data_IF_215573384272
#
_entry.id   IF_215573384272
#
_cell.length_a   1.000
_cell.length_b   1.000
_cell.length_c   1.000
_cell.angle_alpha   90.00
_cell.angle_beta   90.00
_cell.angle_gamma   90.00
#
_symmetry.space_group_name_H-M   'P 1'
#
loop_
_entity.id
_entity.type
_entity.pdbx_description
1 polymer ?
#
# COMPACT_ATOMS: atom_id res chain seq x y z
N UNK A 1 -3.59 4.26 29.93
CA UNK A 1 -4.02 3.19 29.37
C UNK A 1 -3.72 2.71 28.00
N UNK A 2 -3.78 1.90 27.87
CA UNK A 2 -3.46 1.07 26.23
C UNK A 2 -4.37 1.86 25.03
N UNK A 3 -4.41 2.17 24.28
CA UNK A 3 -4.52 2.93 23.32
C UNK A 3 -5.61 1.84 22.62
N UNK A 4 -7.17 2.23 22.63
CA UNK A 4 -7.85 1.15 21.61
C UNK A 4 -7.61 1.62 20.20
N UNK A 5 -7.60 0.47 19.43
CA UNK A 5 -7.94 0.62 18.13
C UNK A 5 -8.84 1.45 17.71
N UNK A 6 -9.06 2.22 16.12
CA UNK A 6 -10.20 2.21 16.08
C UNK A 6 -10.27 1.75 14.09
N UNK A 7 -11.18 0.87 13.76
CA UNK A 7 -11.14 0.42 12.49
C UNK A 7 -11.66 1.12 11.86
N UNK A 8 -11.74 1.86 10.69
CA UNK A 8 -12.81 2.97 9.94
C UNK A 8 -13.32 1.95 9.23
N UNK A 9 -13.29 0.69 8.96
CA UNK A 9 -14.22 -0.26 7.86
C UNK A 9 -14.80 -0.89 8.64
N UNK A 10 -14.90 -0.62 10.30
CA UNK A 10 -16.16 -1.28 11.19
C UNK A 10 -16.84 -0.32 11.36
N UNK A 11 -16.89 0.96 10.80
CA UNK A 11 -17.39 2.30 10.81
C UNK A 11 -18.15 2.38 9.31
N UNK A 12 -18.01 2.01 8.51
CA UNK A 12 -18.76 2.11 7.33
C UNK A 12 -17.64 2.82 6.22
N UNK A 13 -16.13 2.82 6.25
CA UNK A 13 -15.29 3.21 5.05
C UNK A 13 -15.06 1.96 4.77
N UNK A 14 -15.22 1.88 3.25
CA UNK A 14 -14.96 0.44 2.18
C UNK A 14 -13.72 0.07 1.96
N UNK A 15 -13.23 -1.00 2.38
CA UNK A 15 -11.90 -1.09 2.28
C UNK A 15 -11.07 -0.88 0.93
N UNK A 16 -9.36 -0.46 1.40
CA UNK A 16 -9.26 0.54 0.33
C UNK A 16 -7.65 0.16 0.48
N UNK A 17 -7.10 0.64 -0.82
CA UNK A 17 -5.33 0.10 -0.32
C UNK A 17 -4.57 1.57 0.56
N UNK A 18 -3.99 1.23 1.85
CA UNK A 18 -3.51 2.03 2.66
C UNK A 18 -2.72 2.81 2.37
N UNK A 19 -1.92 2.27 1.38
CA UNK A 19 -0.74 2.65 0.36
C UNK A 19 -0.49 2.57 -0.29
N UNK A 20 -0.36 3.43 -1.71
CA UNK A 20 -0.23 3.56 -3.35
C UNK A 20 0.78 4.11 -3.61
N UNK A 21 1.51 3.88 -4.89
CA UNK A 21 2.59 4.50 -5.31
C UNK A 21 1.57 5.78 -6.81
N UNK A 22 2.05 6.34 -6.34
CA UNK A 22 1.58 7.92 -7.83
C UNK A 22 3.21 8.20 -8.35
N UNK A 23 2.23 8.35 -9.87
CA UNK A 23 3.11 8.18 -10.95
C UNK A 23 2.65 9.95 -11.34
N UNK A 24 3.33 10.72 -12.15
CA UNK A 24 3.16 11.46 -13.03
C UNK A 24 1.73 11.08 -14.73
N UNK A 25 1.22 11.36 -14.63
CA UNK A 25 0.29 10.64 -16.18
C UNK A 25 1.04 10.77 -17.25
N UNK A 26 1.32 11.88 -17.40
CA UNK A 26 2.25 11.77 -19.00
C UNK A 26 3.47 10.94 -18.63
N UNK A 27 3.83 10.63 -17.76
CA UNK A 27 5.45 9.43 -17.05
C UNK A 27 4.66 8.25 -17.66
N UNK A 28 3.75 7.29 -17.80
CA UNK A 28 3.37 6.33 -17.91
C UNK A 28 3.82 5.47 -19.05
N UNK A 29 4.58 5.89 -19.95
CA UNK A 29 5.27 5.19 -21.22
C UNK A 29 6.43 4.79 -20.49
N UNK A 30 7.30 5.47 -19.57
CA UNK A 30 8.30 5.33 -18.78
C UNK A 30 8.27 3.99 -18.25
N UNK A 31 9.20 2.78 -19.16
CA UNK A 31 9.85 1.45 -18.78
C UNK A 31 9.94 1.53 -17.25
N UNK A 32 10.75 2.38 -16.71
CA UNK A 32 11.09 2.56 -15.42
C UNK A 32 10.08 2.27 -14.18
N UNK A 33 9.32 2.91 -14.63
CA UNK A 33 8.04 2.57 -13.77
C UNK A 33 7.60 0.65 -13.39
N UNK A 34 7.74 0.06 -14.48
CA UNK A 34 6.91 -1.00 -14.67
C UNK A 34 8.28 -2.14 -13.67
N UNK A 35 9.70 -1.82 -14.18
CA UNK A 35 10.79 -2.08 -13.74
C UNK A 35 10.49 -1.40 -11.79
N UNK A 36 10.40 -0.44 -11.66
CA UNK A 36 10.11 -0.02 -10.16
C UNK A 36 9.11 -1.18 -9.50
N UNK A 37 8.00 -1.24 -10.06
CA UNK A 37 6.75 -2.21 -9.37
C UNK A 37 7.05 -3.85 -9.07
N UNK A 38 7.81 -4.34 -10.48
CA UNK A 38 8.61 -5.44 -10.70
C UNK A 38 9.43 -5.76 -9.34
N UNK A 39 10.13 -4.45 -9.02
CA UNK A 39 11.46 -4.66 -7.73
C UNK A 39 10.46 -4.43 -6.61
N UNK A 40 9.59 -3.36 -6.33
CA UNK A 40 8.12 -3.64 -4.78
C UNK A 40 7.76 -5.24 -4.96
N UNK A 41 7.36 -6.14 -6.06
CA UNK A 41 6.78 -7.46 -5.66
C UNK A 41 7.97 -7.96 -5.32
N UNK A 42 9.21 -8.19 -6.16
CA UNK A 42 10.25 -9.11 -5.48
C UNK A 42 10.38 -8.68 -4.02
N UNK A 43 10.44 -7.39 -3.53
CA UNK A 43 10.93 -7.05 -2.55
C UNK A 43 9.91 -7.22 -1.53
N UNK A 44 8.52 -7.26 -1.77
CA UNK A 44 7.67 -7.72 -0.57
C UNK A 44 8.00 -9.32 -0.93
N UNK A 45 7.47 -10.26 -1.76
CA UNK A 45 8.31 -11.35 -1.67
C UNK A 45 9.55 -12.06 -0.86
N UNK A 46 10.35 -11.00 -0.91
CA UNK A 46 11.67 -11.31 0.26
C UNK A 46 11.18 -10.78 1.60
N UNK A 47 10.55 -9.66 1.26
CA UNK A 47 10.25 -9.36 2.97
C UNK A 47 9.52 -10.63 3.79
N UNK A 48 8.85 -11.46 3.18
CA UNK A 48 7.52 -12.33 4.00
C UNK A 48 8.30 -13.22 3.72
N UNK A 49 9.15 -13.87 2.99
CA UNK A 49 10.17 -15.22 3.23
C UNK A 49 11.08 -14.96 3.89
N UNK A 50 11.64 -14.33 4.23
CA UNK A 50 12.94 -13.84 4.69
C UNK A 50 13.41 -12.63 6.02
N UNK A 51 11.84 -12.58 6.80
CA UNK A 51 11.74 -11.62 7.94
C UNK A 51 12.78 -11.38 8.77
N UNK A 52 13.80 -12.08 9.21
CA UNK A 52 14.85 -11.96 9.96
C UNK A 52 16.04 -11.38 9.28
N UNK A 53 16.32 -11.52 8.26
CA UNK A 53 17.44 -10.66 6.97
C UNK A 53 16.80 -9.59 6.56
N UNK A 54 15.54 -9.32 6.73
CA UNK A 54 15.00 -8.33 6.37
C UNK A 54 14.86 -7.44 7.42
N UNK A 55 14.81 -7.72 8.24
CA UNK A 55 14.85 -7.03 10.00
C UNK A 55 16.43 -6.59 10.22
N UNK A 56 17.05 -7.26 9.54
CA UNK A 56 18.90 -6.59 9.63
C UNK A 56 19.09 -5.88 9.20
N UNK A 57 18.43 -6.30 7.52
CA UNK A 57 18.68 -5.18 6.43
C UNK A 57 18.23 -3.63 6.79
N UNK A 58 16.69 -3.88 7.47
CA UNK A 58 15.56 -2.57 7.61
C UNK A 58 16.70 -1.77 9.13
N UNK A 59 17.45 -1.92 9.71
CA UNK A 59 18.06 -1.56 11.00
C UNK A 59 19.59 -1.27 10.82
N UNK A 60 19.94 -1.51 9.21
CA UNK A 60 21.26 -1.47 8.84
C UNK A 60 21.97 0.03 9.21
N UNK A 61 22.84 0.26 10.10
CA UNK A 61 22.78 1.83 10.25
C UNK A 61 21.97 2.55 11.07
N UNK A 62 20.91 2.25 11.28
CA UNK A 62 19.65 2.84 11.87
C UNK A 62 19.69 2.06 13.64
N UNK A 63 20.62 1.77 14.41
CA UNK A 63 20.88 1.41 16.05
C UNK A 63 19.11 1.76 16.84
N UNK A 64 18.86 3.61 16.77
CA UNK A 64 17.68 3.65 17.26
C UNK A 64 16.04 2.73 16.53
N UNK A 65 16.23 2.04 15.84
CA UNK A 65 15.22 1.36 15.28
C UNK A 65 15.20 0.16 16.33
N UNK A 66 16.43 -0.63 16.72
CA UNK A 66 16.92 -1.93 17.46
C UNK A 66 16.29 -2.31 19.11
N UNK A 67 15.07 -2.02 18.76
CA UNK A 67 14.08 -2.14 19.72
C UNK A 67 12.98 -3.23 20.04
N UNK A 68 12.45 -3.75 21.01
CA UNK A 68 11.33 -4.74 20.93
C UNK A 68 10.03 -4.38 21.26
N UNK A 69 9.91 -2.94 20.19
CA UNK A 69 9.02 -2.26 20.60
C UNK A 69 8.67 -2.65 18.01
N UNK A 70 9.62 -1.79 18.00
CA UNK A 70 10.11 -2.10 15.95
C UNK A 70 10.10 -3.18 15.87
N UNK A 71 10.51 -4.19 16.90
CA UNK A 71 10.89 -5.74 16.24
C UNK A 71 9.14 -5.89 16.05
N UNK A 72 8.62 -5.59 16.68
CA UNK A 72 7.01 -6.45 17.10
C UNK A 72 6.55 -5.46 15.67
N UNK A 73 6.27 -4.14 15.48
CA UNK A 73 5.87 -3.66 14.56
C UNK A 73 6.04 -4.31 13.05
N UNK A 74 7.50 -4.03 12.95
CA UNK A 74 7.74 -4.57 11.52
C UNK A 74 6.92 -5.85 11.06
N UNK A 75 7.67 -7.22 12.39
CA UNK A 75 6.83 -7.95 11.95
C UNK A 75 5.02 -8.21 11.72
N UNK A 76 4.48 -7.43 12.18
CA UNK A 76 2.84 -7.88 12.38
C UNK A 76 2.49 -6.64 10.92
N UNK A 77 3.50 -5.61 10.86
CA UNK A 77 3.24 -5.22 9.11
C UNK A 77 3.43 -6.06 8.00
N UNK A 78 4.73 -7.59 7.66
CA UNK A 78 5.28 -7.90 7.05
C UNK A 78 3.90 -8.03 6.29
N UNK A 79 2.63 -9.47 6.63
CA UNK A 79 1.40 -9.62 6.13
C UNK A 79 0.24 -8.47 5.50
N UNK A 80 0.53 -7.41 5.93
CA UNK A 80 -0.10 -6.08 5.15
C UNK A 80 0.71 -5.90 3.99
N UNK A 81 1.94 -6.24 3.10
CA UNK A 81 2.36 -5.77 2.33
C UNK A 81 1.20 -6.22 0.88
N UNK A 82 0.86 -5.74 -0.23
CA UNK A 82 0.63 -6.01 -1.56
C UNK A 82 1.40 -7.27 -1.84
N UNK A 83 1.16 -8.54 -1.84
CA UNK A 83 1.94 -9.60 -2.71
C UNK A 83 1.96 -9.35 -4.41
N UNK A 84 1.00 -8.32 -4.72
CA UNK A 84 0.51 -8.11 -6.25
C UNK A 84 0.45 -6.84 -6.28
N UNK A 85 1.90 -6.21 -6.17
CA UNK A 85 1.72 -4.47 -6.40
C UNK A 85 1.48 -3.96 -7.33
N UNK A 86 1.60 -4.47 -8.59
CA UNK A 86 0.98 -4.05 -9.75
C UNK A 86 -0.44 -4.52 -10.30
N UNK A 87 -1.13 -5.64 -9.29
CA UNK A 87 -2.57 -5.92 -9.66
C UNK A 87 -3.51 -4.80 -9.36
N UNK A 88 -4.37 -4.19 -9.66
CA UNK A 88 -5.48 -3.34 -9.69
C UNK A 88 -6.88 -3.81 -9.84
N UNK A 89 -7.53 -3.65 -8.23
CA UNK A 89 -8.83 -4.00 -8.34
C UNK A 89 -9.43 -2.65 -8.34
N UNK A 90 -10.28 -2.71 -9.75
CA UNK A 90 -11.29 -1.57 -10.11
C UNK A 90 -12.25 -1.54 -8.88
N UNK A 91 -13.37 -2.68 -8.91
CA UNK A 91 -13.94 -2.52 -8.25
C UNK A 91 -13.82 -1.74 -6.58
N UNK A 92 -12.94 -1.84 -6.01
CA UNK A 92 -12.33 -0.96 -5.06
C UNK A 92 -12.09 0.17 -4.89
N UNK A 93 -11.76 0.87 -6.50
CA UNK A 93 -11.49 1.94 -6.12
C UNK A 93 -13.02 2.37 -6.78
N UNK A 94 -13.87 1.93 -7.30
CA UNK A 94 -15.11 2.32 -7.90
C UNK A 94 -15.99 2.73 -6.32
N UNK A 95 -15.74 1.77 -5.76
CA UNK A 95 -16.32 1.58 -4.30
C UNK A 95 -15.86 3.32 -3.25
N UNK A 96 -14.63 2.96 -3.52
CA UNK A 96 -14.16 3.79 -2.11
C UNK A 96 -14.29 6.03 -3.31
N UNK A 97 -14.48 5.75 -4.31
CA UNK A 97 -14.93 6.71 -5.19
C UNK A 97 -16.32 7.34 -5.09
N UNK A 98 -16.84 6.39 -4.86
CA UNK A 98 -18.82 6.50 -4.79
C UNK A 98 -18.92 6.48 -3.17
N UNK A 99 -17.99 6.33 -2.40
CA UNK A 99 -18.16 6.94 -0.65
C UNK A 99 -17.94 8.37 -0.35
N UNK A 100 -16.36 8.23 -1.70
CA UNK A 100 -16.57 9.62 -1.11
C UNK A 100 -17.22 11.10 -1.96
N UNK A 101 -17.82 10.23 -2.91
CA UNK A 101 -19.39 11.02 -3.54
C UNK A 101 -20.01 11.59 -2.10
N UNK A 102 -20.23 10.13 -1.70
CA UNK A 102 -21.87 10.27 -0.43
C UNK A 102 -21.28 10.75 0.48
N UNK A 103 -20.35 11.23 0.84
CA UNK A 103 -19.31 11.69 1.48
C UNK A 103 -19.34 13.32 1.78
N UNK A 104 -19.67 13.48 0.07
CA UNK A 104 -19.69 15.17 -0.28
C UNK A 104 -18.55 15.68 -0.20
N UNK A 105 -16.85 14.42 -0.35
CA UNK A 105 -15.50 14.85 -0.73
C UNK A 105 -15.31 15.10 -2.10
N UNK A 106 -15.84 14.35 -3.13
CA UNK A 106 -15.85 14.51 -4.54
C UNK A 106 -16.93 14.87 -5.17
N UNK A 107 -16.74 15.72 -6.55
CA UNK A 107 -18.07 16.39 -7.13
C UNK A 107 -18.97 15.42 -8.11
N UNK A 108 -17.74 14.50 -8.12
CA UNK A 108 -17.78 13.31 -9.43
C UNK A 108 -17.16 12.02 -9.21
N UNK A 109 -18.07 10.91 -9.53
CA UNK A 109 -17.33 10.06 -9.55
C UNK A 109 -16.53 9.72 -10.89
N UNK A 110 -15.22 9.66 -11.26
CA UNK A 110 -14.64 9.81 -12.28
C UNK A 110 -14.62 7.75 -12.83
N UNK A 111 -14.34 7.78 -13.88
CA UNK A 111 -13.62 6.37 -14.35
C UNK A 111 -11.99 6.07 -13.73
N UNK A 112 -12.10 4.74 -13.14
CA UNK A 112 -11.10 4.29 -12.11
C UNK A 112 -9.85 4.30 -13.13
N UNK A 113 -9.75 4.29 -14.46
CA UNK A 113 -8.74 4.39 -15.66
C UNK A 113 -8.34 5.70 -15.70
N UNK A 114 -9.03 6.69 -15.29
CA UNK A 114 -8.97 8.04 -15.43
C UNK A 114 -7.43 9.13 -14.23
N UNK A 115 -7.09 8.01 -12.94
CA UNK A 115 -6.17 7.98 -12.34
C UNK A 115 -5.80 6.96 -11.52
N UNK A 116 -6.12 5.58 -12.24
CA UNK A 116 -5.70 4.43 -11.63
C UNK A 116 -5.55 3.21 -12.72
N UNK A 117 -4.07 2.51 -12.97
CA UNK A 117 -3.66 1.82 -14.52
C UNK A 117 -3.01 0.50 -13.73
N UNK A 118 -3.19 -0.32 -14.10
CA UNK A 118 -1.73 -1.70 -14.16
C UNK A 118 -1.00 -1.46 -14.93
N UNK A 119 -0.04 -1.38 -14.91
CA UNK A 119 1.30 -1.02 -15.82
C UNK A 119 1.55 -2.45 -16.73
N UNK A 120 1.12 -2.79 -17.64
CA UNK A 120 1.18 -3.89 -18.31
C UNK A 120 2.42 -3.61 -19.42
#
# INVERSE_FOLDING_TARGET
PPGRAFYVEEEGVPAYDELIVVAHAERLGDDRLRRFVGALEAAAQFLVNHPKESWDLFIKGHKELNDELNKRAFRDTLPRFAMRPAALDHGRYRRMAEFLMEQGLIDKVLSVDSYAVELR
#
